data_IF_362420213536
#
_entry.id   IF_362420213536
#
_cell.length_a   1.000
_cell.length_b   1.000
_cell.length_c   1.000
_cell.angle_alpha   90.00
_cell.angle_beta   90.00
_cell.angle_gamma   90.00
#
_symmetry.space_group_name_H-M   'P 1'
#
loop_
_entity.id
_entity.type
_entity.pdbx_description
1 polymer ?
#
# COMPACT_ATOMS: atom_id res chain seq x y z
N UNK A 1 38.10 6.68 -13.89
CA UNK A 1 37.24 5.58 -13.43
C UNK A 1 37.94 4.74 -12.64
N UNK A 2 37.23 4.47 -11.77
CA UNK A 2 38.07 3.13 -10.73
C UNK A 2 37.03 2.34 -11.08
N UNK A 3 37.18 1.01 -11.02
CA UNK A 3 36.46 -0.85 -10.60
C UNK A 3 36.15 -1.45 -10.02
N UNK A 4 34.81 -1.56 -9.40
CA UNK A 4 34.19 -2.31 -8.83
C UNK A 4 34.23 -3.81 -9.06
N UNK A 5 34.95 -5.09 -9.33
CA UNK A 5 34.69 -5.97 -9.55
C UNK A 5 33.29 -6.92 -8.96
N UNK A 6 32.50 -6.82 -9.25
CA UNK A 6 31.32 -7.22 -8.23
C UNK A 6 31.23 -9.34 -8.55
N UNK A 7 31.31 -9.86 -7.69
CA UNK A 7 30.90 -11.28 -7.97
C UNK A 7 30.25 -12.16 -7.48
N UNK A 8 29.45 -12.99 -7.69
CA UNK A 8 28.48 -13.61 -7.42
C UNK A 8 28.23 -15.10 -7.39
N UNK A 9 28.13 -16.31 -6.91
CA UNK A 9 28.32 -17.78 -7.59
C UNK A 9 27.84 -17.63 -8.97
N UNK A 10 27.33 -16.99 -9.46
CA UNK A 10 27.05 -17.24 -11.29
C UNK A 10 27.32 -16.40 -11.63
N UNK A 11 27.87 -15.29 -11.36
CA UNK A 11 27.87 -13.94 -12.44
C UNK A 11 29.17 -13.34 -11.77
N UNK A 12 29.98 -13.15 -12.88
CA UNK A 12 30.87 -11.81 -12.54
C UNK A 12 30.60 -10.62 -13.22
N UNK A 13 30.61 -9.24 -13.12
CA UNK A 13 30.26 -7.92 -13.73
C UNK A 13 30.73 -6.96 -13.08
N UNK A 14 31.19 -5.86 -14.14
CA UNK A 14 32.06 -4.56 -13.47
C UNK A 14 31.34 -3.27 -13.27
N UNK A 15 31.41 -2.99 -12.11
CA UNK A 15 31.16 -1.57 -12.10
C UNK A 15 32.21 -0.52 -12.27
N UNK A 16 31.96 0.29 -13.04
CA UNK A 16 32.73 1.91 -12.98
C UNK A 16 32.09 2.57 -12.01
N UNK A 17 32.98 3.37 -11.62
CA UNK A 17 32.90 4.55 -10.48
C UNK A 17 33.02 5.91 -11.80
N UNK A 18 32.16 6.84 -10.92
CA UNK A 18 32.53 8.23 -11.85
C UNK A 18 33.68 8.71 -10.56
N UNK A 19 33.61 10.15 -11.62
CA UNK A 19 35.15 10.84 -10.68
C UNK A 19 34.28 11.48 -9.42
N UNK A 20 35.21 11.21 -8.04
CA UNK A 20 34.73 11.45 -6.88
C UNK A 20 33.31 10.79 -6.12
N UNK A 21 33.08 9.83 -6.93
CA UNK A 21 32.03 8.94 -6.35
C UNK A 21 32.78 7.47 -6.03
N UNK A 22 32.43 7.62 -4.28
CA UNK A 22 32.32 6.39 -3.65
C UNK A 22 32.00 4.97 -3.79
N UNK A 23 32.35 4.06 -3.12
CA UNK A 23 31.74 2.51 -3.70
C UNK A 23 30.32 2.67 -3.53
N UNK A 24 29.78 3.44 -2.21
CA UNK A 24 28.62 3.51 -1.66
C UNK A 24 27.93 4.04 -2.61
N UNK A 25 28.01 4.58 -3.35
CA UNK A 25 26.96 5.83 -4.54
C UNK A 25 27.06 5.24 -6.03
N UNK A 26 28.32 4.50 -6.07
CA UNK A 26 28.44 3.65 -7.54
C UNK A 26 27.46 2.61 -7.08
N UNK A 27 26.87 1.49 -6.49
CA UNK A 27 26.85 0.59 -5.78
C UNK A 27 24.87 0.98 -5.69
N UNK A 28 24.81 1.91 -5.26
CA UNK A 28 23.53 2.43 -4.94
C UNK A 28 23.44 2.95 -6.47
N UNK A 29 23.57 3.36 -7.06
CA UNK A 29 23.56 3.94 -8.57
C UNK A 29 22.84 3.13 -9.60
N UNK A 30 23.81 1.77 -9.68
CA UNK A 30 23.57 0.27 -10.04
C UNK A 30 22.16 0.25 -9.16
N UNK A 31 21.40 -0.16 -8.28
CA UNK A 31 20.65 -0.58 -7.56
C UNK A 31 20.93 -1.37 -7.05
N UNK A 32 22.01 -2.14 -6.20
CA UNK A 32 22.84 -2.76 -5.58
C UNK A 32 23.05 -2.64 -3.99
N UNK A 33 22.14 -3.41 -3.65
CA UNK A 33 22.98 -3.94 -2.36
C UNK A 33 24.12 -3.98 -1.35
N UNK A 34 24.53 -2.54 -1.40
CA UNK A 34 25.94 -2.02 -0.28
C UNK A 34 26.33 -3.35 1.00
N UNK A 35 24.99 -3.42 1.02
CA UNK A 35 25.03 -4.51 2.71
C UNK A 35 25.60 -5.69 1.74
N UNK A 36 25.33 -6.13 0.73
CA UNK A 36 25.27 -7.37 0.43
C UNK A 36 26.37 -8.04 -0.13
N UNK A 37 27.12 -7.56 0.15
CA UNK A 37 29.10 -7.33 -0.70
C UNK A 37 30.14 -7.20 0.63
N UNK A 38 31.18 -8.27 0.57
CA UNK A 38 32.04 -8.21 1.45
C UNK A 38 32.89 -7.71 0.23
N UNK A 39 33.32 -6.11 0.79
CA UNK A 39 34.58 -5.31 -0.19
C UNK A 39 36.07 -5.60 0.48
N UNK A 40 37.09 -5.94 -0.61
CA UNK A 40 38.17 -5.92 -0.49
C UNK A 40 38.72 -5.62 -1.43
N UNK A 41 40.16 -4.58 -1.17
CA UNK A 41 41.20 -4.37 -2.50
C UNK A 41 41.87 -5.84 -3.33
N UNK A 42 42.67 -5.44 -3.76
CA UNK A 42 43.61 -6.33 -4.82
C UNK A 42 44.04 -7.64 -3.73
N UNK A 43 44.84 -7.14 -2.15
CA UNK A 43 45.41 -7.77 -1.52
C UNK A 43 44.70 -8.55 -0.42
N UNK A 44 43.08 -8.38 -0.65
CA UNK A 44 42.80 -9.27 0.24
C UNK A 44 42.14 -8.16 1.59
N UNK A 45 42.76 -6.80 1.87
CA UNK A 45 42.15 -5.92 2.95
C UNK A 45 40.89 -5.23 2.80
N UNK A 46 40.54 -4.94 4.30
CA UNK A 46 39.12 -4.66 4.30
C UNK A 46 39.05 -3.55 3.70
N UNK A 47 38.19 -2.92 2.40
CA UNK A 47 37.89 -1.46 2.14
C UNK A 47 36.35 -1.12 2.71
N UNK A 48 36.74 0.45 3.09
CA UNK A 48 35.34 0.68 3.55
C UNK A 48 34.45 1.37 1.99
N UNK A 49 33.23 1.20 2.45
CA UNK A 49 32.04 1.61 1.21
C UNK A 49 32.33 3.35 0.96
N UNK A 50 33.13 4.13 2.02
CA UNK A 50 33.05 5.28 1.59
C UNK A 50 34.48 5.92 1.30
N UNK A 51 35.15 5.17 0.68
CA UNK A 51 36.37 4.86 -0.48
C UNK A 51 35.82 5.38 -1.57
N UNK A 52 37.01 6.47 -2.44
CA UNK A 52 36.41 7.17 -3.78
C UNK A 52 38.30 6.23 -4.40
N UNK A 53 37.59 5.37 -5.41
CA UNK A 53 38.54 4.64 -5.86
C UNK A 53 39.22 6.00 -7.40
N UNK A 54 40.43 5.62 -7.14
CA UNK A 54 41.30 6.17 -8.01
C UNK A 54 41.10 5.66 -9.52
N UNK A 55 41.81 6.37 -10.95
CA UNK A 55 41.43 6.18 -11.81
C UNK A 55 42.65 4.91 -11.92
N UNK A 56 42.00 4.03 -12.67
CA UNK A 56 42.38 2.56 -12.59
C UNK A 56 42.58 1.71 -11.67
N UNK A 57 42.19 2.31 -10.53
CA UNK A 57 42.17 1.23 -9.13
C UNK A 57 41.18 0.02 -9.43
N UNK A 58 41.35 -0.88 -8.97
CA UNK A 58 40.33 -1.96 -8.99
C UNK A 58 40.06 -2.85 -7.64
N UNK A 59 38.92 -3.33 -7.30
CA UNK A 59 38.57 -4.14 -6.11
C UNK A 59 37.64 -4.49 -6.05
N UNK A 60 37.48 -5.84 -5.54
CA UNK A 60 36.71 -6.71 -5.45
C UNK A 60 35.41 -6.74 -4.27
N UNK A 61 34.13 -7.32 -5.03
CA UNK A 61 33.01 -7.09 -3.90
C UNK A 61 32.28 -8.29 -4.05
N UNK A 62 32.32 -8.97 -3.20
CA UNK A 62 31.94 -10.48 -3.37
C UNK A 62 30.32 -10.42 -2.50
N UNK A 63 29.25 -11.12 -3.16
CA UNK A 63 27.54 -11.24 -2.52
C UNK A 63 28.16 -11.98 -1.56
N UNK A 64 27.47 -11.76 -0.56
CA UNK A 64 27.81 -12.45 0.84
C UNK A 64 26.27 -14.01 0.78
N UNK A 65 25.70 -13.52 0.02
CA UNK A 65 24.70 -14.98 -0.14
C UNK A 65 24.72 -14.85 -1.61
N UNK A 66 24.20 -16.35 -2.32
CA UNK A 66 24.10 -16.20 -3.93
C UNK A 66 22.61 -15.78 -4.06
N UNK A 67 22.33 -14.62 -3.90
CA UNK A 67 20.37 -13.87 -4.80
C UNK A 67 21.13 -13.88 -6.07
N UNK A 68 20.33 -14.34 -7.04
CA UNK A 68 20.29 -13.76 -8.50
C UNK A 68 20.15 -12.48 -8.34
N UNK A 69 21.01 -11.78 -9.13
CA UNK A 69 21.06 -10.23 -8.80
C UNK A 69 19.85 -10.04 -10.21
N UNK A 70 19.83 -11.15 -11.02
CA UNK A 70 19.23 -10.53 -12.24
C UNK A 70 17.55 -9.82 -11.56
N UNK A 71 17.00 -10.72 -10.39
CA UNK A 71 15.73 -10.09 -9.88
C UNK A 71 15.73 -8.84 -9.28
N UNK A 72 16.50 -8.00 -8.96
CA UNK A 72 16.75 -6.67 -8.76
C UNK A 72 16.37 -5.70 -9.72
N UNK A 73 17.00 -6.43 -10.98
CA UNK A 73 15.75 -5.25 -12.80
C UNK A 73 15.67 -6.42 -13.31
N UNK A 74 14.77 -6.93 -13.03
CA UNK A 74 13.99 -7.87 -14.07
C UNK A 74 13.69 -7.36 -15.72
N UNK A 75 13.36 -7.76 -16.71
CA UNK A 75 13.61 -7.43 -17.56
C UNK A 75 11.81 -7.48 -17.39
N UNK A 76 10.89 -6.50 -17.70
CA UNK A 76 9.43 -6.33 -17.88
C UNK A 76 9.02 -6.18 -19.15
N UNK A 77 8.06 -7.40 -19.01
CA UNK A 77 6.92 -7.27 -20.31
C UNK A 77 5.93 -6.28 -20.45
N UNK A 78 5.82 -5.82 -21.35
CA UNK A 78 5.33 -4.61 -22.02
C UNK A 78 4.20 -4.76 -23.22
N UNK A 79 3.20 -5.01 -23.23
CA UNK A 79 2.06 -5.32 -24.36
C UNK A 79 2.15 -3.22 -24.46
N UNK A 80 1.82 -2.35 -25.13
CA UNK A 80 2.03 -1.12 -24.92
C UNK A 80 0.60 -0.96 -25.78
N UNK A 81 -0.24 0.09 -25.21
CA UNK A 81 -1.45 0.28 -25.89
C UNK A 81 -1.69 1.97 -25.98
N UNK A 82 -2.15 2.67 -26.93
CA UNK A 82 -1.90 4.24 -27.31
C UNK A 82 -3.52 4.54 -26.51
N UNK A 83 -4.03 3.96 -25.70
CA UNK A 83 -5.08 4.53 -25.13
C UNK A 83 -5.27 4.08 -23.36
N UNK A 84 -4.04 3.63 -23.06
CA UNK A 84 -3.98 3.68 -21.58
C UNK A 84 -4.05 5.02 -20.69
N UNK A 85 -5.00 4.28 -19.49
CA UNK A 85 -4.82 5.69 -18.69
C UNK A 85 -4.28 5.24 -17.46
N UNK A 86 -4.12 3.83 -17.09
CA UNK A 86 -3.66 3.39 -15.82
C UNK A 86 -3.27 2.39 -16.09
N UNK A 87 -1.69 1.43 -15.57
CA UNK A 87 -0.74 0.70 -15.79
C UNK A 87 -0.31 0.20 -13.88
N UNK A 88 -0.40 -1.29 -14.35
CA UNK A 88 0.56 -2.05 -12.92
C UNK A 88 1.28 -2.68 -13.26
N UNK A 89 2.44 -3.17 -12.15
CA UNK A 89 3.18 -3.97 -12.26
C UNK A 89 2.21 -5.70 -11.68
N UNK A 90 2.17 -6.49 -13.04
CA UNK A 90 1.71 -7.70 -12.03
C UNK A 90 2.27 -8.85 -12.17
N UNK A 91 2.14 -9.99 -11.70
CA UNK A 91 3.00 -11.12 -11.94
C UNK A 91 2.21 -12.08 -13.02
N UNK A 92 2.14 -12.37 -14.35
CA UNK A 92 1.66 -13.01 -15.45
C UNK A 92 2.15 -14.22 -15.59
N UNK A 93 1.57 -15.59 -15.54
CA UNK A 93 1.40 -16.65 -16.15
C UNK A 93 2.37 -17.79 -15.04
N UNK A 94 3.10 -18.84 -15.54
CA UNK A 94 3.82 -19.63 -14.47
C UNK A 94 5.07 -19.39 -14.22
N UNK A 95 5.44 -17.91 -14.78
CA UNK A 95 7.05 -17.88 -14.80
C UNK A 95 7.40 -16.65 -13.80
N UNK A 96 5.74 -16.42 -13.32
CA UNK A 96 5.46 -15.13 -12.47
C UNK A 96 6.87 -13.60 -12.90
N UNK A 97 6.97 -13.82 -13.73
CA UNK A 97 7.73 -12.59 -14.92
C UNK A 97 7.06 -11.04 -14.67
N UNK A 98 7.42 -10.24 -13.90
CA UNK A 98 7.09 -9.09 -13.99
C UNK A 98 6.30 -8.24 -15.32
N UNK A 99 5.29 -7.92 -15.19
CA UNK A 99 4.54 -7.76 -16.68
C UNK A 99 3.68 -5.97 -15.92
N UNK A 100 3.77 -5.01 -17.15
CA UNK A 100 3.16 -4.12 -17.12
C UNK A 100 2.38 -4.24 -17.61
N UNK A 101 0.88 -4.15 -16.90
CA UNK A 101 -0.40 -4.41 -17.76
C UNK A 101 -1.31 -2.46 -17.57
N UNK A 102 -1.42 -2.23 -18.43
CA UNK A 102 -1.97 -1.38 -19.03
C UNK A 102 -3.52 -1.62 -19.36
N UNK A 103 -4.24 -0.69 -18.61
CA UNK A 103 -5.80 -0.23 -18.82
C UNK A 103 -6.31 0.83 -19.52
N UNK A 104 -7.28 0.61 -20.08
CA UNK A 104 -8.58 1.77 -20.59
C UNK A 104 -9.26 1.98 -19.42
N UNK A 105 -9.83 3.03 -18.75
CA UNK A 105 -10.45 3.35 -17.54
C UNK A 105 -11.77 2.57 -17.80
N UNK A 106 -12.15 2.20 -18.67
CA UNK A 106 -13.46 1.12 -18.43
C UNK A 106 -12.81 -0.42 -18.06
N UNK A 107 -11.93 -0.52 -18.60
CA UNK A 107 -11.14 -1.95 -18.27
C UNK A 107 -10.73 -2.10 -17.14
N UNK A 108 -9.77 -0.85 -16.44
CA UNK A 108 -9.60 -0.95 -15.37
C UNK A 108 -10.78 -0.46 -14.24
N UNK A 109 -11.54 0.28 -14.08
CA UNK A 109 -13.08 -0.03 -13.75
C UNK A 109 -13.74 -1.43 -13.49
N UNK A 110 -13.99 -2.13 -14.74
CA UNK A 110 -13.82 -3.79 -14.50
C UNK A 110 -13.28 -4.50 -14.13
N UNK A 111 -12.12 -4.35 -14.01
CA UNK A 111 -10.75 -5.07 -13.09
C UNK A 111 -11.10 -4.70 -11.74
N UNK A 112 -11.11 -3.56 -11.07
CA UNK A 112 -11.22 -3.42 -9.50
C UNK A 112 -12.92 -3.53 -9.66
N UNK A 113 -13.75 -3.56 -10.06
CA UNK A 113 -14.80 -3.78 -9.79
C UNK A 113 -15.40 -5.82 -9.67
N UNK A 114 -14.22 -6.06 -10.06
CA UNK A 114 -14.32 -7.88 -10.25
C UNK A 114 -13.71 -8.08 -8.50
N UNK A 115 -12.39 -7.15 -8.16
CA UNK A 115 -12.09 -7.71 -7.21
C UNK A 115 -13.07 -7.12 -5.56
N UNK A 116 -13.47 -6.32 -5.68
CA UNK A 116 -14.64 -5.46 -4.95
C UNK A 116 -16.09 -6.10 -4.81
N UNK A 117 -16.34 -6.19 -5.52
CA UNK A 117 -17.83 -7.29 -6.39
C UNK A 117 -17.68 -8.99 -5.67
N UNK A 118 -16.32 -9.73 -5.39
CA UNK A 118 -15.91 -11.10 -5.19
C UNK A 118 -16.09 -10.81 -3.58
N UNK A 119 -15.40 -9.93 -3.07
CA UNK A 119 -15.06 -9.92 -1.75
C UNK A 119 -16.49 -9.37 -1.03
N UNK A 120 -17.15 -8.35 -1.63
CA UNK A 120 -18.66 -8.44 -1.14
C UNK A 120 -19.65 -9.52 -1.08
N UNK A 121 -19.41 -10.03 -2.48
CA UNK A 121 -20.40 -11.33 -2.50
C UNK A 121 -19.90 -12.56 -1.67
N UNK A 122 -18.88 -12.88 -1.11
CA UNK A 122 -17.73 -13.67 -0.18
C UNK A 122 -18.19 -13.44 1.27
N UNK A 123 -18.35 -11.82 1.27
CA UNK A 123 -18.90 -11.61 2.90
C UNK A 123 -19.84 -12.01 3.39
N UNK A 124 -21.13 -11.84 2.36
CA UNK A 124 -22.37 -11.47 2.62
C UNK A 124 -23.23 -13.19 2.55
N UNK A 125 -22.09 -13.80 1.89
CA UNK A 125 -22.25 -15.41 2.27
C UNK A 125 -21.97 -15.60 3.21
N UNK A 126 -20.91 -15.36 3.99
CA UNK A 126 -20.40 -15.99 5.32
C UNK A 126 -21.29 -15.16 5.99
N UNK A 127 -21.93 -13.89 6.39
CA UNK A 127 -22.88 -13.55 6.63
C UNK A 127 -23.81 -13.17 6.60
N UNK A 128 -25.04 -14.14 5.97
CA UNK A 128 -26.45 -13.74 5.67
C UNK A 128 -27.08 -12.80 6.81
N UNK A 129 -26.93 -13.04 7.76
CA UNK A 129 -27.50 -11.78 8.88
C UNK A 129 -27.30 -10.87 8.86
N UNK A 130 -25.99 -10.66 8.27
CA UNK A 130 -25.71 -9.22 8.34
C UNK A 130 -26.01 -8.47 7.57
N UNK A 131 -26.87 -7.40 8.13
CA UNK A 131 -27.65 -6.11 7.76
C UNK A 131 -27.10 -5.28 6.96
N UNK A 132 -27.46 -4.14 7.01
CA UNK A 132 -26.48 -3.06 6.39
C UNK A 132 -25.20 -2.69 6.34
N UNK A 133 -24.45 -2.84 5.78
CA UNK A 133 -23.08 -2.55 5.75
C UNK A 133 -22.43 -1.06 5.41
N UNK A 134 -21.28 -0.17 6.30
CA UNK A 134 -21.46 0.73 6.43
C UNK A 134 -20.04 1.25 5.43
N UNK A 135 -20.31 2.34 4.88
CA UNK A 135 -18.90 2.65 3.85
C UNK A 135 -17.92 3.97 4.94
N UNK A 136 -17.08 3.65 5.10
CA UNK A 136 -16.29 4.68 5.18
C UNK A 136 -15.91 5.49 4.20
N UNK A 137 -16.70 6.26 3.56
CA UNK A 137 -16.79 7.16 2.31
C UNK A 137 -15.50 8.88 2.49
N UNK A 138 -14.31 9.04 2.06
CA UNK A 138 -14.29 10.15 1.62
C UNK A 138 -14.07 10.63 0.34
N UNK A 139 -13.66 11.67 0.11
CA UNK A 139 -13.40 12.55 -0.78
C UNK A 139 -12.11 12.30 -1.68
N UNK A 140 -11.58 11.12 -1.10
CA UNK A 140 -10.33 11.12 -1.73
C UNK A 140 -10.16 9.38 -3.10
N UNK A 141 -9.45 9.12 -3.55
CA UNK A 141 -9.09 8.66 -4.55
C UNK A 141 -9.44 7.06 -4.41
N UNK A 142 -9.34 6.59 -3.38
CA UNK A 142 -9.79 5.53 -2.73
C UNK A 142 -11.46 5.60 -2.56
N UNK A 143 -11.71 6.38 -1.78
CA UNK A 143 -13.27 6.35 -1.41
C UNK A 143 -14.31 6.57 -2.78
N UNK A 144 -13.51 7.25 -3.52
CA UNK A 144 -14.18 7.51 -4.74
C UNK A 144 -14.52 6.20 -5.83
N UNK A 145 -13.35 5.26 -6.29
CA UNK A 145 -13.45 4.06 -6.42
C UNK A 145 -14.22 2.98 -6.23
N UNK A 146 -14.05 2.96 -4.22
CA UNK A 146 -14.96 2.60 -3.44
C UNK A 146 -16.37 2.70 -3.63
N UNK A 147 -16.80 3.97 -3.88
CA UNK A 147 -18.19 4.50 -3.78
C UNK A 147 -18.79 4.42 -4.89
N UNK A 148 -18.26 3.87 -6.66
CA UNK A 148 -18.27 3.87 -7.72
C UNK A 148 -18.45 2.17 -7.92
N UNK A 149 -17.68 0.93 -7.09
CA UNK A 149 -18.22 0.00 -7.32
C UNK A 149 -19.26 -0.47 -6.62
N UNK A 150 -19.25 -0.13 -4.96
CA UNK A 150 -20.26 -0.32 -4.68
C UNK A 150 -21.30 0.08 -5.13
N UNK A 151 -21.59 1.18 -5.94
CA UNK A 151 -23.11 1.59 -6.43
C UNK A 151 -23.34 0.74 -7.81
N UNK A 152 -22.35 0.31 -7.98
CA UNK A 152 -22.49 -1.02 -9.23
C UNK A 152 -22.99 -2.18 -9.19
N UNK A 153 -22.45 -2.40 -7.79
CA UNK A 153 -23.08 -3.54 -7.11
C UNK A 153 -24.53 -3.77 -6.53
N UNK A 154 -24.46 -2.45 -6.14
CA UNK A 154 -25.92 -2.17 -5.34
C UNK A 154 -27.00 -1.81 -6.51
N UNK A 155 -26.68 -1.86 -7.76
CA UNK A 155 -27.62 -1.97 -9.33
C UNK A 155 -27.39 -3.20 -9.37
N UNK A 156 -26.52 -4.14 -9.51
CA UNK A 156 -26.45 -5.85 -9.91
C UNK A 156 -27.24 -6.64 -8.53
N UNK A 157 -27.41 -5.73 -7.31
CA UNK A 157 -28.18 -6.79 -6.09
C UNK A 157 -28.76 -5.52 -5.48
N UNK A 158 -29.75 -5.17 -5.87
CA UNK A 158 -30.79 -3.88 -5.11
C UNK A 158 -31.16 -4.62 -3.76
N UNK A 159 -30.94 -6.08 -3.52
CA UNK A 159 -31.41 -5.97 -1.67
C UNK A 159 -30.25 -5.39 -1.31
N UNK A 160 -29.61 -5.47 -1.78
CA UNK A 160 -27.76 -5.39 -0.77
C UNK A 160 -28.12 -4.09 -0.19
N UNK A 161 -28.07 -4.37 1.35
CA UNK A 161 -27.62 -2.76 1.90
C UNK A 161 -26.09 -1.58 2.17
N UNK A 162 -26.55 -0.69 1.68
CA UNK A 162 -25.02 -0.12 2.11
C UNK A 162 -25.11 1.46 2.69
N UNK A 163 -24.51 1.93 3.79
CA UNK A 163 -24.68 3.29 4.44
C UNK A 163 -23.78 3.65 4.06
N UNK A 164 -22.86 4.95 3.16
CA UNK A 164 -21.97 5.77 3.75
C UNK A 164 -21.75 6.49 5.42
N UNK A 165 -21.22 6.73 5.50
CA UNK A 165 -20.03 7.35 6.92
C UNK A 165 -19.31 8.26 6.06
N UNK A 166 -19.22 9.74 5.98
CA UNK A 166 -18.61 10.62 5.85
C UNK A 166 -17.87 11.82 6.74
N UNK A 167 -17.14 11.91 6.89
CA UNK A 167 -16.30 12.64 7.86
C UNK A 167 -15.10 13.46 7.62
N UNK A 168 -14.92 14.64 7.88
CA UNK A 168 -14.30 15.58 7.87
C UNK A 168 -12.74 15.19 8.86
N UNK A 169 -11.93 15.36 8.86
CA UNK A 169 -10.77 14.66 9.79
C UNK A 169 -9.74 16.34 9.81
N UNK A 170 -9.96 17.30 9.90
CA UNK A 170 -9.50 18.55 10.14
C UNK A 170 -8.44 18.25 9.57
N UNK A 171 -7.36 18.09 8.45
CA UNK A 171 -6.51 18.23 7.62
C UNK A 171 -6.92 18.85 6.50
N UNK A 172 -8.01 18.82 5.80
CA UNK A 172 -8.34 19.47 4.57
C UNK A 172 -9.39 20.22 4.65
N UNK A 173 -9.42 21.10 3.85
CA UNK A 173 -10.73 22.27 3.72
C UNK A 173 -12.02 21.33 4.09
N UNK A 174 -12.67 21.43 5.07
CA UNK A 174 -13.60 20.66 5.95
C UNK A 174 -14.49 21.09 4.87
N UNK A 175 -15.11 21.99 4.17
CA UNK A 175 -16.12 22.27 3.56
C UNK A 175 -16.07 21.06 1.98
N UNK A 176 -15.05 21.39 1.75
CA UNK A 176 -14.19 21.07 0.02
C UNK A 176 -14.54 19.16 0.23
N UNK A 177 -13.83 18.84 1.39
CA UNK A 177 -13.32 17.35 1.65
C UNK A 177 -14.85 16.52 2.09
N UNK A 178 -15.85 17.19 2.51
CA UNK A 178 -17.16 17.04 2.69
C UNK A 178 -18.19 17.04 1.76
N UNK A 179 -18.23 18.00 0.81
CA UNK A 179 -18.67 18.44 -0.34
C UNK A 179 -18.44 16.91 -1.38
N UNK A 180 -17.56 16.90 -1.55
CA UNK A 180 -16.89 16.16 -2.81
C UNK A 180 -17.16 14.41 -2.47
N UNK A 181 -17.37 14.44 -0.98
CA UNK A 181 -17.66 12.67 -0.57
C UNK A 181 -19.24 12.96 -0.72
N UNK A 182 -19.69 13.70 -0.86
CA UNK A 182 -21.83 13.79 -0.45
C UNK A 182 -21.72 13.74 -2.37
N UNK A 183 -20.90 14.38 -2.85
CA UNK A 183 -20.91 14.18 -4.48
C UNK A 183 -21.00 12.80 -4.52
N UNK A 184 -20.10 11.77 -4.43
CA UNK A 184 -19.26 10.51 -4.88
C UNK A 184 -21.21 9.39 -3.94
N UNK A 185 -21.76 10.47 -2.95
CA UNK A 185 -22.33 9.61 -2.17
C UNK A 185 -23.90 9.67 -2.88
N UNK A 186 -24.17 10.97 -3.57
CA UNK A 186 -25.18 11.21 -4.39
C UNK A 186 -25.14 11.03 -5.58
N UNK A 187 -23.89 11.04 -6.47
CA UNK A 187 -23.62 10.17 -7.62
C UNK A 187 -24.01 8.61 -7.64
N UNK A 188 -23.50 7.83 -6.97
CA UNK A 188 -23.78 6.73 -6.93
C UNK A 188 -25.44 6.13 -5.89
N UNK A 189 -26.27 6.84 -5.16
CA UNK A 189 -27.29 6.59 -4.92
C UNK A 189 -26.98 6.10 -3.38
N UNK A 190 -26.04 6.41 -2.76
CA UNK A 190 -25.45 5.53 -1.33
C UNK A 190 -26.55 6.19 -0.20
N UNK A 191 -27.37 6.00 0.55
CA UNK A 191 -27.70 6.75 1.62
C UNK A 191 -26.14 7.65 2.13
N UNK A 192 -26.61 8.09 3.16
CA UNK A 192 -25.32 8.86 4.08
C UNK A 192 -25.32 9.59 5.13
N UNK A 193 -24.52 9.38 5.98
CA UNK A 193 -24.61 10.54 7.33
C UNK A 193 -23.05 11.54 6.87
N UNK A 194 -23.35 13.00 7.56
CA UNK A 194 -22.51 13.47 7.48
C UNK A 194 -21.67 13.94 8.67
N UNK A 195 -20.34 13.96 9.01
CA UNK A 195 -20.25 14.35 10.53
C UNK A 195 -18.97 15.06 10.17
N UNK A 196 -18.90 16.48 10.26
CA UNK A 196 -18.00 17.62 10.49
C UNK A 196 -17.25 16.99 11.61
N UNK A 197 -15.71 18.07 11.71
CA UNK A 197 -15.23 17.91 12.93
C UNK A 197 -15.75 18.12 14.45
N UNK A 198 -16.78 19.09 14.67
CA UNK A 198 -17.16 19.18 16.14
C UNK A 198 -18.27 17.94 16.07
N UNK A 199 -19.11 17.74 15.11
CA UNK A 199 -20.14 16.40 15.74
C UNK A 199 -18.95 14.97 15.96
N UNK A 200 -18.12 14.77 14.72
CA UNK A 200 -17.22 13.61 15.45
C UNK A 200 -16.22 13.96 16.63
N UNK A 201 -15.81 15.31 16.91
CA UNK A 201 -15.06 15.27 18.14
C UNK A 201 -16.11 15.06 19.41
N UNK A 202 -17.52 15.42 19.16
CA UNK A 202 -18.50 15.28 20.75
C UNK A 202 -18.57 13.90 20.42
N UNK A 203 -18.99 13.19 19.21
CA UNK A 203 -19.03 11.67 19.01
C UNK A 203 -18.14 10.74 19.85
N UNK A 204 -17.14 11.20 19.43
CA UNK A 204 -15.80 10.19 20.42
C UNK A 204 -15.68 11.52 21.68
N UNK A 205 -16.24 12.55 22.09
CA UNK A 205 -15.90 12.27 23.87
C UNK A 205 -14.94 13.22 24.07
N UNK A 206 -14.43 14.18 22.74
CA UNK A 206 -13.60 15.12 22.73
C UNK A 206 -13.86 16.35 23.58
N UNK A 207 -13.78 16.79 24.64
CA UNK A 207 -14.71 18.13 25.17
C UNK A 207 -13.81 19.29 24.45
N UNK A 208 -12.78 19.69 23.97
CA UNK A 208 -12.08 20.82 23.42
C UNK A 208 -12.41 20.62 21.63
N UNK A 209 -12.79 19.53 21.21
CA UNK A 209 -12.81 19.53 19.77
C UNK A 209 -11.56 18.54 19.59
N UNK A 210 -11.09 18.17 18.04
CA UNK A 210 -10.06 17.22 17.55
C UNK A 210 -9.00 18.01 17.78
N UNK A 211 -9.00 18.96 16.84
CA UNK A 211 -7.83 20.43 16.91
C UNK A 211 -7.20 20.21 18.73
N UNK A 212 -7.21 20.10 19.40
CA UNK A 212 -7.13 20.48 20.37
C UNK A 212 -5.56 18.80 21.02
N UNK A 213 -6.42 17.80 20.52
CA UNK A 213 -5.79 16.21 20.53
C UNK A 213 -4.78 16.55 19.51
N UNK A 214 -4.93 16.72 18.38
CA UNK A 214 -3.68 17.29 17.30
C UNK A 214 -2.58 17.92 17.75
N UNK A 215 -2.62 18.97 18.05
CA UNK A 215 -1.73 20.27 19.32
C UNK A 215 -0.87 19.43 19.78
N UNK A 216 -1.88 18.42 20.75
CA UNK A 216 -1.30 17.65 22.03
C UNK A 216 -0.21 16.54 21.42
N UNK A 217 -1.04 16.30 20.38
CA UNK A 217 -0.02 14.97 19.79
C UNK A 217 1.33 15.28 19.07
N UNK A 218 0.93 16.57 18.74
CA UNK A 218 2.38 17.31 17.98
C UNK A 218 3.39 17.74 18.91
N UNK A 219 2.78 17.83 20.43
CA UNK A 219 4.10 18.41 21.39
C UNK A 219 4.76 16.93 21.95
N UNK A 220 3.83 16.37 22.20
CA UNK A 220 4.25 14.91 22.83
C UNK A 220 4.71 13.86 21.78
N UNK A 221 4.85 14.26 20.20
CA UNK A 221 5.43 13.52 19.47
C UNK A 221 5.83 14.23 18.41
N UNK A 222 6.77 15.04 18.27
CA UNK A 222 7.33 16.43 17.39
C UNK A 222 7.85 15.70 15.83
N UNK A 223 8.15 14.39 16.22
CA UNK A 223 8.64 13.68 14.74
C UNK A 223 7.82 12.78 14.56
N UNK A 224 6.55 12.51 14.49
CA UNK A 224 5.70 11.68 13.96
C UNK A 224 4.47 12.18 13.29
N UNK A 225 3.91 12.04 12.29
CA UNK A 225 3.11 12.22 11.33
C UNK A 225 1.77 12.84 12.27
N UNK A 226 1.07 13.41 12.15
CA UNK A 226 -0.49 13.56 12.96
C UNK A 226 -1.50 13.00 11.98
N UNK A 227 -1.35 12.85 10.79
CA UNK A 227 -2.19 12.18 10.11
C UNK A 227 -2.42 10.28 10.67
N UNK A 228 -1.59 9.95 11.12
CA UNK A 228 -1.99 8.83 11.76
C UNK A 228 -3.16 8.80 12.95
N UNK A 229 -2.93 9.83 13.91
CA UNK A 229 -4.07 10.14 14.63
C UNK A 229 -5.54 10.40 13.94
N UNK A 230 -5.38 11.29 12.89
CA UNK A 230 -6.49 11.52 12.14
C UNK A 230 -6.74 10.04 11.29
N UNK A 231 -6.22 9.67 11.01
CA UNK A 231 -6.97 7.97 10.60
C UNK A 231 -7.22 7.44 11.47
N UNK A 232 -6.73 6.46 12.63
CA UNK A 232 -6.98 6.37 13.83
C UNK A 232 -8.70 6.96 14.67
N UNK A 233 -8.65 8.07 14.25
CA UNK A 233 -9.63 9.07 14.37
C UNK A 233 -10.73 8.87 13.76
N UNK A 234 -10.79 8.57 12.47
CA UNK A 234 -11.92 8.35 11.60
C UNK A 234 -12.36 6.99 11.64
N UNK A 235 -11.28 6.15 12.01
CA UNK A 235 -11.58 4.54 12.21
C UNK A 235 -12.38 4.81 13.24
N UNK A 236 -11.80 5.07 14.72
CA UNK A 236 -12.86 5.07 15.68
C UNK A 236 -14.40 5.22 15.56
N UNK A 237 -14.25 6.75 14.97
CA UNK A 237 -15.60 7.17 14.42
C UNK A 237 -16.61 6.18 13.98
N UNK A 238 -15.93 5.90 12.95
CA UNK A 238 -16.57 4.45 11.93
C UNK A 238 -17.17 3.63 12.83
N UNK A 239 -16.43 3.24 13.60
CA UNK A 239 -16.60 1.95 14.50
C UNK A 239 -17.81 2.56 15.73
N UNK A 240 -17.97 3.63 16.46
CA UNK A 240 -19.04 4.40 17.19
C UNK A 240 -20.55 4.34 16.24
N UNK A 241 -20.25 5.16 15.10
CA UNK A 241 -21.45 4.98 14.50
C UNK A 241 -21.88 3.69 13.67
N UNK A 242 -20.93 2.91 13.61
CA UNK A 242 -21.49 0.94 13.21
C UNK A 242 -22.01 0.72 14.04
N UNK A 243 -21.52 0.24 15.35
CA UNK A 243 -21.98 0.16 16.77
C UNK A 243 -23.40 0.41 16.57
N UNK A 244 -23.55 2.13 17.19
CA UNK A 244 -25.15 2.67 17.45
C UNK A 244 -26.27 2.59 16.06
N UNK A 245 -25.52 2.47 14.76
CA UNK A 245 -26.85 1.80 13.97
C UNK A 245 -26.57 -0.01 13.61
N UNK A 246 -26.11 -0.80 14.82
CA UNK A 246 -26.20 -1.93 14.75
C UNK A 246 -25.44 -2.81 13.54
N UNK A 247 -24.53 -2.06 12.80
CA UNK A 247 -24.26 -2.38 11.77
C UNK A 247 -22.76 -3.41 11.86
N UNK A 248 -22.89 -4.40 11.41
CA UNK A 248 -21.80 -5.30 11.81
C UNK A 248 -20.49 -5.61 10.92
N UNK A 249 -20.10 -4.71 10.08
CA UNK A 249 -19.50 -4.84 8.76
C UNK A 249 -19.21 -3.38 8.62
N UNK A 250 -18.11 -2.67 7.99
CA UNK A 250 -17.47 -0.97 7.95
C UNK A 250 -15.75 -1.75 6.68
N UNK A 251 -16.85 -0.86 5.23
CA UNK A 251 -15.85 -1.12 4.10
C UNK A 251 -14.67 0.35 4.43
N UNK A 252 -13.59 -0.10 4.45
CA UNK A 252 -12.32 0.74 4.19
C UNK A 252 -11.84 0.39 2.89
N UNK A 253 -11.24 1.64 2.50
CA UNK A 253 -10.27 1.60 1.02
C UNK A 253 -8.70 1.26 1.19
N UNK A 254 -8.17 0.37 1.85
CA UNK A 254 -7.59 -0.36 2.45
C UNK A 254 -6.95 -0.75 0.89
N UNK A 255 -5.85 -0.31 0.14
CA UNK A 255 -4.89 -0.67 -1.36
C UNK A 255 -4.03 -1.65 -0.94
N UNK A 256 -3.35 -2.34 -2.02
CA UNK A 256 -2.12 -3.27 -1.60
C UNK A 256 -1.08 -2.83 -0.94
N UNK A 257 -0.54 -1.62 -1.05
CA UNK A 257 0.32 -0.92 -0.48
C UNK A 257 0.57 -0.65 1.18
N UNK A 258 -1.11 -0.56 1.65
CA UNK A 258 -1.46 -0.13 2.86
C UNK A 258 -1.00 -1.87 3.47
N UNK A 259 -1.96 -3.09 3.05
CA UNK A 259 -1.89 -4.20 3.25
C UNK A 259 -0.47 -4.74 3.31
N UNK A 260 0.67 -4.10 2.42
CA UNK A 260 2.17 -4.85 2.43
C UNK A 260 2.83 -3.91 3.63
N UNK A 261 2.69 -2.86 3.85
CA UNK A 261 2.88 -2.02 4.80
C UNK A 261 2.32 -2.13 6.34
N UNK A 262 1.38 -3.02 6.22
CA UNK A 262 1.11 -3.18 7.63
C UNK A 262 1.51 -4.47 8.30
N UNK A 263 1.75 -5.79 7.18
CA UNK A 263 2.23 -6.99 7.65
C UNK A 263 3.60 -6.56 7.97
N UNK A 264 4.56 -6.00 7.47
CA UNK A 264 5.56 -5.42 7.42
C UNK A 264 5.64 -4.93 9.10
N UNK A 265 5.04 -4.06 9.47
CA UNK A 265 4.55 -2.88 10.78
C UNK A 265 4.69 -4.80 11.83
N UNK A 266 3.17 -5.60 11.31
CA UNK A 266 3.64 -6.72 12.23
C UNK A 266 4.38 -7.63 12.30
N UNK A 267 5.07 -7.82 11.56
CA UNK A 267 6.49 -8.63 11.69
C UNK A 267 7.37 -7.81 12.87
N UNK A 268 7.44 -6.40 12.39
CA UNK A 268 8.28 -5.71 13.31
C UNK A 268 8.33 -5.68 14.54
N UNK A 269 6.55 -5.78 14.80
CA UNK A 269 5.86 -5.82 16.21
C UNK A 269 5.67 -7.13 16.83
N UNK A 270 5.60 -8.47 16.51
CA UNK A 270 5.38 -9.47 16.88
C UNK A 270 3.64 -9.48 16.75
N UNK A 271 2.90 -8.30 16.16
CA UNK A 271 1.34 -8.89 16.05
C UNK A 271 0.83 -9.36 15.05
N UNK A 272 -0.03 -10.06 15.50
CA UNK A 272 -0.96 -10.98 14.18
C UNK A 272 -1.80 -10.01 14.05
N UNK A 273 -2.22 -10.02 12.99
CA UNK A 273 -3.53 -9.15 13.08
C UNK A 273 -4.51 -10.43 11.94
N UNK A 274 -5.75 -10.33 12.20
CA UNK A 274 -6.57 -10.96 11.04
C UNK A 274 -6.32 -10.61 9.73
N UNK A 275 -6.27 -11.52 8.36
CA UNK A 275 -5.57 -11.17 7.30
C UNK A 275 -7.07 -10.70 6.72
N UNK A 276 -6.25 -9.29 5.29
CA UNK A 276 -7.75 -9.25 4.77
C UNK A 276 -8.07 -9.74 3.68
N UNK A 277 -9.61 -10.15 3.26
CA UNK A 277 -10.34 -9.23 3.00
C UNK A 277 -10.94 -8.45 4.18
N UNK A 278 -11.32 -9.43 5.11
CA UNK A 278 -12.00 -9.26 6.15
C UNK A 278 -11.18 -9.33 7.74
N UNK A 279 -11.13 -8.58 8.15
CA UNK A 279 -10.34 -8.65 9.93
C UNK A 279 -11.89 -8.10 10.64
N UNK A 280 -11.36 -8.84 12.10
CA UNK A 280 -12.33 -8.69 13.16
C UNK A 280 -11.89 -7.32 14.10
N UNK A 281 -11.92 -6.23 14.49
CA UNK A 281 -11.98 -5.19 15.03
C UNK A 281 -13.00 -4.86 16.27
N UNK A 282 -13.27 -4.93 17.27
CA UNK A 282 -14.11 -4.08 18.38
C UNK A 282 -15.39 -5.16 18.36
N UNK A 283 -15.65 -6.49 17.65
CA UNK A 283 -16.77 -6.87 16.89
C UNK A 283 -17.20 -6.67 15.66
N UNK A 284 -16.33 -5.78 14.88
CA UNK A 284 -16.84 -5.31 14.08
C UNK A 284 -16.24 -5.75 12.61
N UNK A 285 -16.61 -6.50 11.36
CA UNK A 285 -16.20 -7.31 10.03
C UNK A 285 -15.41 -5.53 9.44
N UNK A 286 -14.55 -5.04 9.74
CA UNK A 286 -13.82 -4.63 8.50
C UNK A 286 -13.39 -5.19 7.49
N UNK A 287 -14.28 -4.33 6.39
CA UNK A 287 -13.81 -5.36 4.76
C UNK A 287 -12.98 -4.37 4.17
N UNK A 288 -11.73 -4.55 3.60
CA UNK A 288 -11.13 -3.90 2.86
C UNK A 288 -11.36 -4.48 1.00
N UNK A 289 -12.31 -4.14 0.02
CA UNK A 289 -12.31 -4.66 -0.85
C UNK A 289 -11.08 -4.54 -1.97
N UNK A 290 -10.17 -3.64 -1.46
CA UNK A 290 -9.28 -2.48 -2.18
C UNK A 290 -8.16 -3.37 -2.28
N UNK A 291 -7.82 -4.66 -1.21
CA UNK A 291 -6.78 -4.92 -0.75
C UNK A 291 -5.45 -5.65 -1.52
N UNK A 292 -6.31 -6.23 -2.71
CA UNK A 292 -5.48 -6.75 -4.19
C UNK A 292 -4.67 -5.68 -4.63
N UNK A 293 -5.67 -4.59 -5.00
CA UNK A 293 -5.51 -3.13 -6.24
C UNK A 293 -4.40 -2.19 -5.27
N UNK A 294 -3.10 -2.44 -6.67
CA UNK A 294 -2.39 -1.27 -6.32
C UNK A 294 -2.76 0.35 -6.56
N UNK A 295 -2.26 0.79 -5.33
CA UNK A 295 -2.87 2.65 -5.41
C UNK A 295 -2.53 3.25 -6.74
N UNK A 296 -1.81 2.92 -7.41
CA UNK A 296 -1.68 3.61 -8.90
C UNK A 296 -2.64 3.51 -9.59
N UNK A 297 -3.10 1.92 -9.89
CA UNK A 297 -4.14 1.83 -10.31
C UNK A 297 -5.82 2.69 -10.32
N UNK A 298 -5.84 3.10 -9.17
CA UNK A 298 -7.13 3.21 -8.06
C UNK A 298 -6.97 5.04 -8.60
N UNK A 299 -5.59 5.67 -8.31
CA UNK A 299 -5.16 7.07 -8.35
C UNK A 299 -5.63 7.49 -9.70
N UNK A 300 -4.77 6.37 -11.32
CA UNK A 300 -4.90 6.66 -12.43
C UNK A 300 -6.44 6.81 -13.18
N UNK A 301 -7.04 5.75 -12.31
CA UNK A 301 -9.00 6.06 -13.05
C UNK A 301 -9.73 7.43 -12.79
N UNK A 302 -9.19 7.92 -11.95
CA UNK A 302 -9.47 9.49 -11.37
C UNK A 302 -8.46 10.45 -11.24
N UNK A 303 -7.20 10.88 -12.05
CA UNK A 303 -6.42 11.75 -12.08
C UNK A 303 -6.87 13.07 -11.66
N UNK A 304 -7.72 13.44 -11.75
CA UNK A 304 -7.86 14.76 -11.72
C UNK A 304 -8.04 15.03 -9.69
N UNK A 305 -9.35 14.40 -9.54
CA UNK A 305 -9.13 13.88 -7.85
C UNK A 305 -8.02 13.51 -7.33
N UNK A 306 -7.43 12.90 -7.94
CA UNK A 306 -5.91 12.47 -7.20
C UNK A 306 -4.95 13.31 -7.07
N UNK A 307 -4.58 14.33 -8.14
CA UNK A 307 -3.89 15.68 -7.96
C UNK A 307 -4.21 16.31 -7.24
N UNK A 308 -5.50 16.72 -7.26
CA UNK A 308 -6.35 17.95 -6.50
C UNK A 308 -6.24 17.05 -4.85
N UNK A 309 -5.97 16.08 -4.36
CA UNK A 309 -5.66 15.70 -2.92
C UNK A 309 -3.99 15.54 -2.66
N UNK A 310 -3.05 15.07 -3.46
CA UNK A 310 -1.96 15.09 -3.40
C UNK A 310 -1.32 16.83 -3.65
N UNK A 311 -1.69 17.52 -4.17
CA UNK A 311 -1.54 19.14 -3.86
C UNK A 311 -1.57 19.55 -2.53
N UNK A 312 -2.49 18.70 -1.59
CA UNK A 312 -2.74 19.62 -0.18
C UNK A 312 -2.03 18.52 0.62
N UNK A 313 -1.59 16.97 0.40
CA UNK A 313 -0.64 16.81 0.86
C UNK A 313 0.28 17.05 2.32
N UNK A 314 0.38 16.94 3.72
CA UNK A 314 1.65 17.25 4.28
C UNK A 314 2.52 16.11 3.84
N UNK A 315 4.02 16.42 3.64
CA UNK A 315 4.73 15.58 4.03
C UNK A 315 5.08 14.92 4.91
N UNK A 316 5.10 13.55 4.71
CA UNK A 316 5.29 12.17 5.86
C UNK A 316 6.33 12.78 6.86
N UNK A 317 6.71 13.03 7.86
CA UNK A 317 8.26 13.16 8.49
C UNK A 317 8.40 12.15 9.54
N UNK A 318 7.90 10.76 9.69
CA UNK A 318 7.78 9.18 10.09
C UNK A 318 8.60 8.92 9.34
N UNK A 319 9.69 8.26 9.56
CA UNK A 319 10.81 7.94 9.23
C UNK A 319 10.48 5.96 8.69
N UNK A 320 9.73 5.69 9.93
CA UNK A 320 9.65 4.28 9.79
C UNK A 320 8.44 3.93 8.91
N UNK A 321 7.10 4.92 9.14
CA UNK A 321 6.07 4.70 8.08
C UNK A 321 6.74 4.68 6.62
N UNK A 322 7.43 6.20 6.04
CA UNK A 322 7.76 6.42 5.08
C UNK A 322 8.91 4.88 4.29
N UNK A 323 9.46 4.26 5.27
CA UNK A 323 10.56 3.09 5.09
C UNK A 323 9.92 1.99 4.75
N UNK A 324 8.39 1.76 5.24
CA UNK A 324 7.32 1.01 4.98
C UNK A 324 6.85 0.91 3.19
N UNK A 325 6.26 2.25 3.29
CA UNK A 325 5.64 2.23 1.86
C UNK A 325 6.44 2.27 1.03
N UNK A 326 7.91 2.64 0.82
CA UNK A 326 8.91 2.58 0.13
C UNK A 326 9.54 1.09 -0.08
N UNK A 327 8.89 0.32 1.11
CA UNK A 327 9.43 -1.17 0.18
C UNK A 327 8.19 -1.49 0.29
N UNK A 328 6.98 -1.31 -0.06
CA UNK A 328 5.97 -1.77 -0.50
C UNK A 328 5.91 -1.47 -1.61
N UNK A 329 6.25 -0.14 -2.46
CA UNK A 329 6.22 0.13 -3.02
C UNK A 329 7.40 -0.55 -4.67
N UNK A 330 8.29 -1.20 -3.72
CA UNK A 330 9.54 -1.70 -4.49
C UNK A 330 8.84 -3.43 -4.43
N UNK A 331 7.87 -3.43 -3.57
CA UNK A 331 7.74 -4.93 -3.50
C UNK A 331 6.62 -4.93 -4.45
N UNK A 332 5.83 -4.33 -4.86
CA UNK A 332 4.68 -4.00 -5.83
C UNK A 332 4.97 -4.25 -7.42
N UNK A 333 6.71 -2.90 -7.45
CA UNK A 333 7.30 -2.78 -8.26
C UNK A 333 8.01 -4.16 -9.21
N UNK A 334 9.30 -4.50 -8.16
CA UNK A 334 10.02 -5.40 -8.86
C UNK A 334 9.54 -6.83 -8.25
N UNK A 335 8.70 -7.42 -7.32
CA UNK A 335 8.69 -8.53 -7.11
C UNK A 335 6.86 -9.02 -6.67
N UNK A 336 6.16 -8.85 -8.23
CA UNK A 336 4.58 -8.39 -7.78
C UNK A 336 4.37 -9.80 -7.42
N UNK A 337 4.86 -11.16 -7.36
CA UNK A 337 4.53 -11.96 -6.82
C UNK A 337 4.58 -12.13 -5.20
N UNK A 338 5.85 -11.93 -4.91
CA UNK A 338 5.50 -11.66 -2.98
C UNK A 338 4.77 -10.48 -3.10
N UNK A 339 4.36 -9.82 -3.81
CA UNK A 339 2.90 -8.35 -3.41
C UNK A 339 1.61 -8.99 -3.28
N UNK A 340 1.41 -10.09 -4.02
CA UNK A 340 -0.09 -11.22 -4.48
C UNK A 340 0.30 -11.80 -3.05
N UNK A 341 1.42 -12.25 -2.73
CA UNK A 341 1.71 -13.28 -0.92
C UNK A 341 1.30 -12.24 0.33
N UNK A 342 1.85 -10.97 0.06
CA UNK A 342 1.21 -10.33 1.28
C UNK A 342 0.08 -9.85 1.30
N UNK A 343 -0.55 -10.28 0.54
CA UNK A 343 -2.27 -9.63 -0.02
C UNK A 343 -3.01 -11.20 0.21
N UNK A 344 -2.17 -12.43 0.63
CA UNK A 344 -3.03 -13.84 0.36
C UNK A 344 -3.25 -14.03 1.92
N UNK A 345 -4.94 -14.19 1.85
CA UNK A 345 -5.67 -14.53 3.27
C UNK A 345 -4.97 -15.91 4.03
N UNK A 346 -4.72 -16.50 3.22
CA UNK A 346 -4.38 -18.01 3.36
C UNK A 346 -2.34 -18.21 3.81
N UNK A 347 -1.74 -16.93 3.58
CA UNK A 347 -0.47 -16.64 4.19
C UNK A 347 -0.70 -15.81 5.53
N UNK A 348 -1.15 -16.25 6.28
CA UNK A 348 -0.91 -16.23 7.90
C UNK A 348 0.56 -16.02 8.43
N UNK A 349 1.01 -14.89 8.82
CA UNK A 349 2.33 -14.94 9.87
C UNK A 349 2.24 -16.22 10.99
N UNK A 350 2.06 -17.24 10.71
CA UNK A 350 2.42 -18.27 11.80
C UNK A 350 3.48 -17.80 12.28
N UNK A 351 4.06 -18.01 13.89
CA UNK A 351 5.64 -18.25 13.69
C UNK A 351 5.81 -19.42 13.49
N UNK A 352 5.34 -20.13 12.35
CA UNK A 352 5.76 -22.09 11.78
C UNK A 352 6.75 -21.49 10.97
N UNK A 353 7.95 -22.39 11.02
CA UNK A 353 9.23 -22.59 10.26
C UNK A 353 9.31 -22.67 8.91
N UNK A 354 7.91 -23.00 8.40
CA UNK A 354 7.67 -23.58 7.11
C UNK A 354 6.91 -22.52 5.71
N UNK A 355 7.78 -21.96 5.25
CA UNK A 355 8.24 -21.19 3.82
C UNK A 355 6.57 -21.69 3.14
N UNK A 356 5.25 -21.49 2.54
CA UNK A 356 4.47 -21.45 1.74
C UNK A 356 5.08 -22.38 0.59
N UNK A 357 4.17 -23.29 -0.03
CA UNK A 357 4.51 -24.59 -0.76
C UNK A 357 5.02 -23.70 -2.38
N UNK A 358 4.66 -22.46 -2.73
CA UNK A 358 4.58 -21.93 -3.46
C UNK A 358 5.71 -21.00 -3.82
N UNK A 359 6.30 -20.43 -2.63
CA UNK A 359 7.77 -19.91 -2.33
C UNK A 359 8.38 -20.98 -2.64
N UNK A 360 8.81 -22.28 -2.45
CA UNK A 360 9.79 -22.66 -2.39
C UNK A 360 9.36 -23.58 -4.02
N UNK A 361 9.86 -23.08 -4.97
CA UNK A 361 9.94 -23.88 -6.61
C UNK A 361 10.39 -24.99 -5.92
N UNK A 362 9.91 -26.17 -6.75
CA UNK A 362 10.30 -27.56 -6.53
C UNK A 362 11.20 -27.21 -7.94
N UNK A 363 12.43 -28.10 -7.58
CA UNK A 363 13.68 -28.44 -7.89
C UNK A 363 12.75 -29.48 -9.60
N UNK A 364 13.21 -28.69 -10.49
CA UNK A 364 12.86 -29.45 -11.85
C UNK A 364 14.18 -30.29 -12.32
#
# INVERSE_FOLDING_TARGET
MGTIRARTTAFDFDLKTRDGESILEALRRSALPAQGFLLHDEDGGFLSLATVLSTGQRVNAFSLRNPDFGVLNPSVQVAGRDDAVAEIFAADGTDQKPTLVQFTRAEGIDYVYAAVSKVLHDYRHAHPEGGDIQIALSGGGDGRIVGECVGRYKTEHPDAAFHAVITANGFEDETEHLDSAIGIAKRFALPYTVFNEDDSAKKLGFANGFASALERYRDEFPDDEAEILATYWVQELNFAVARDAGRTGIIFGFNLEDVIAERLYQALTGRHLDPYPVRQAEGINLIAPLYRIPKKLIDALDVTNSMRNYERRQASVSYLRSAMYFLAYHVVERFPALAAAYADPTIVASASEEPPPWLIASPN
#
